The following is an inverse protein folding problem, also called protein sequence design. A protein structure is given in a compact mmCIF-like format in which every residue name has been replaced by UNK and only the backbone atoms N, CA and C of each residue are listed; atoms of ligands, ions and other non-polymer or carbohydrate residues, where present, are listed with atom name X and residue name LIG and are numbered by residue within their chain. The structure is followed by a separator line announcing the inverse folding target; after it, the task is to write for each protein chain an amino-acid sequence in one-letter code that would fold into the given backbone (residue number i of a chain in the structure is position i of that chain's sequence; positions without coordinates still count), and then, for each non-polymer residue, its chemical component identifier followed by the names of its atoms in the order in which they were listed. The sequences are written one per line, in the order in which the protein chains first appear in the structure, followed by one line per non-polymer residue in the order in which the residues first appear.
data_IF_052580186879
#
_entry.id   IF_052580186879
#
_cell.length_a   1.000
_cell.length_b   1.000
_cell.length_c   1.000
_cell.angle_alpha   90.00
_cell.angle_beta   90.00
_cell.angle_gamma   90.00
#
_symmetry.space_group_name_H-M   'P 1'
#
loop_
_entity.id
_entity.type
_entity.pdbx_description
1 polymer ?
#
# COMPACT_ATOMS: atom_id res chain seq x y z
N UNK A 1 22.47 9.32 10.70
CA UNK A 1 22.89 10.79 11.59
C UNK A 1 22.05 11.87 11.43
N UNK A 2 21.21 12.37 12.78
CA UNK A 2 20.60 13.58 12.87
C UNK A 2 21.56 14.40 13.63
N UNK A 3 22.15 15.60 12.62
CA UNK A 3 23.10 16.79 13.21
C UNK A 3 24.75 16.22 13.93
N UNK A 4 24.28 15.22 12.85
CA UNK A 4 26.25 14.79 13.37
C UNK A 4 26.50 13.80 14.74
N UNK A 5 25.33 13.82 15.21
CA UNK A 5 25.27 12.75 16.65
C UNK A 5 24.68 11.48 16.19
N UNK A 6 25.60 10.25 16.46
CA UNK A 6 24.83 8.25 16.51
C UNK A 6 23.50 8.46 17.54
N UNK A 7 22.32 8.30 16.63
CA UNK A 7 21.12 7.86 17.78
C UNK A 7 21.12 6.35 17.64
N UNK A 8 21.56 5.97 18.98
CA UNK A 8 20.51 4.47 18.90
C UNK A 8 19.33 3.87 18.43
N UNK A 9 19.08 3.25 17.94
CA UNK A 9 17.88 3.04 17.09
C UNK A 9 16.87 2.13 18.66
N UNK A 10 16.07 2.42 19.05
CA UNK A 10 15.20 1.80 20.34
C UNK A 10 14.06 1.29 19.71
N UNK A 11 13.22 0.47 20.30
CA UNK A 11 12.20 -0.14 19.92
C UNK A 11 11.19 0.25 20.51
N UNK A 12 11.42 1.51 21.52
CA UNK A 12 10.30 2.64 21.91
C UNK A 12 10.46 3.79 21.26
N UNK A 13 9.42 4.38 20.79
CA UNK A 13 9.03 5.85 20.23
C UNK A 13 9.83 6.91 21.62
N UNK A 14 9.64 7.99 20.99
CA UNK A 14 9.64 9.02 21.65
C UNK A 14 9.25 9.98 21.31
N UNK A 15 8.08 10.28 22.34
CA UNK A 15 7.10 11.25 22.59
C UNK A 15 7.92 12.30 23.30
N UNK A 16 7.10 13.92 22.72
CA UNK A 16 7.50 15.33 22.51
C UNK A 16 6.37 16.11 23.31
N UNK A 17 7.67 17.04 24.37
CA UNK A 17 6.72 17.88 25.38
C UNK A 17 5.37 18.32 24.13
N UNK A 18 4.84 18.35 25.37
CA UNK A 18 3.52 19.87 24.50
C UNK A 18 3.75 21.22 24.78
N UNK A 19 4.49 21.93 24.27
CA UNK A 19 4.54 23.13 24.50
C UNK A 19 4.36 24.23 23.26
N UNK A 20 4.05 25.16 23.26
CA UNK A 20 3.39 26.04 22.23
C UNK A 20 4.49 26.04 21.07
N UNK A 21 5.67 25.79 21.22
CA UNK A 21 6.47 25.91 20.25
C UNK A 21 6.66 24.78 19.51
N UNK A 22 6.04 23.68 20.00
CA UNK A 22 6.34 22.20 19.45
C UNK A 22 4.94 21.64 18.40
N UNK A 23 3.95 22.49 19.05
CA UNK A 23 2.49 22.33 18.38
C UNK A 23 2.51 23.42 17.37
N UNK A 24 3.38 24.49 17.19
CA UNK A 24 3.58 25.11 16.32
C UNK A 24 3.84 24.64 15.12
N UNK A 25 5.07 23.42 15.33
CA UNK A 25 5.98 22.35 14.58
C UNK A 25 5.45 21.31 13.86
N UNK A 26 4.13 20.97 14.97
CA UNK A 26 3.45 20.25 14.46
C UNK A 26 2.58 20.11 13.41
N UNK A 27 1.95 21.62 13.52
CA UNK A 27 0.92 22.01 12.71
C UNK A 27 1.63 22.33 11.50
N UNK A 28 3.06 22.97 11.52
CA UNK A 28 3.46 22.51 10.47
C UNK A 28 4.06 21.64 9.28
N UNK A 29 4.19 20.72 10.41
CA UNK A 29 4.34 19.12 9.52
C UNK A 29 2.83 18.86 8.99
N UNK A 30 2.42 18.90 9.98
CA UNK A 30 0.65 18.02 9.37
C UNK A 30 0.04 18.75 8.05
N UNK A 31 0.28 20.17 7.93
CA UNK A 31 0.52 20.71 6.97
C UNK A 31 1.11 20.57 5.47
N UNK A 32 2.38 20.29 5.82
CA UNK A 32 3.67 20.08 4.83
C UNK A 32 2.76 17.97 4.23
N UNK A 33 2.43 17.07 5.30
CA UNK A 33 2.07 15.95 5.19
C UNK A 33 0.65 16.14 3.88
N UNK A 34 -0.09 16.86 4.43
CA UNK A 34 -1.31 17.45 3.93
C UNK A 34 -1.35 17.38 2.10
N UNK A 35 -0.11 18.89 2.15
CA UNK A 35 -0.30 18.97 0.67
C UNK A 35 0.31 18.06 -0.26
N UNK A 36 1.20 17.38 0.28
CA UNK A 36 2.11 16.05 -0.33
C UNK A 36 1.06 15.14 -0.40
N UNK A 37 0.51 14.68 0.18
CA UNK A 37 -0.76 13.38 0.24
C UNK A 37 -2.19 14.28 -0.91
N UNK A 38 -2.51 15.33 -0.38
CA UNK A 38 -3.64 15.45 -1.41
C UNK A 38 -3.06 16.39 -2.90
N UNK A 39 -1.67 17.17 -2.32
CA UNK A 39 -1.40 17.67 -4.05
C UNK A 39 -0.50 16.78 -4.75
N UNK A 40 0.25 15.79 -4.69
CA UNK A 40 0.77 14.99 -5.19
C UNK A 40 0.43 13.54 -5.26
N UNK A 41 0.41 13.08 -4.18
CA UNK A 41 -0.21 11.74 -4.39
C UNK A 41 -1.60 11.31 -4.49
N UNK A 42 -2.41 12.39 -4.22
CA UNK A 42 -4.02 11.79 -4.55
C UNK A 42 -4.38 12.00 -6.12
N UNK A 43 -3.43 13.42 -6.83
CA UNK A 43 -3.67 13.31 -8.16
C UNK A 43 -2.68 12.23 -8.79
N UNK A 44 -1.69 12.35 -8.39
CA UNK A 44 -0.68 11.11 -9.10
C UNK A 44 -1.38 9.53 -9.16
N UNK A 45 -2.42 9.02 -8.40
CA UNK A 45 -3.23 7.96 -8.22
C UNK A 45 -4.13 8.04 -9.09
N UNK A 46 -4.69 9.23 -9.04
CA UNK A 46 -5.83 9.54 -10.16
C UNK A 46 -5.55 9.70 -11.55
N UNK A 47 -4.63 10.01 -11.60
CA UNK A 47 -3.83 9.78 -13.07
C UNK A 47 -3.25 8.76 -13.61
N UNK A 48 -2.59 8.19 -12.13
CA UNK A 48 -2.34 6.59 -12.52
C UNK A 48 -2.87 5.89 -12.89
N UNK A 49 -4.23 5.71 -12.45
CA UNK A 49 -5.29 4.83 -12.51
C UNK A 49 -6.13 4.91 -13.97
N UNK A 50 -6.39 6.32 -14.00
CA UNK A 50 -7.44 7.13 -15.30
C UNK A 50 -6.58 6.89 -16.54
N UNK A 51 -4.90 7.34 -16.95
CA UNK A 51 -4.86 6.99 -17.94
C UNK A 51 -4.24 5.63 -18.64
N UNK A 52 -3.99 4.54 -17.87
CA UNK A 52 -3.46 2.84 -18.10
C UNK A 52 -5.01 2.13 -18.41
N UNK A 53 -6.12 2.74 -18.34
CA UNK A 53 -7.61 2.69 -18.35
C UNK A 53 -7.73 3.43 -19.94
N UNK A 54 -7.94 4.34 -19.52
CA UNK A 54 -8.46 4.76 -20.81
C UNK A 54 -7.63 4.22 -22.46
N UNK A 55 -6.47 4.06 -21.95
CA UNK A 55 -5.43 3.21 -23.42
C UNK A 55 -5.97 2.08 -23.19
N UNK A 56 -6.41 1.17 -22.50
CA UNK A 56 -7.06 0.04 -22.48
C UNK A 56 -8.52 -0.10 -23.11
N UNK A 57 -9.08 1.21 -22.99
CA UNK A 57 -10.29 1.01 -23.25
C UNK A 57 -10.44 1.80 -24.94
N UNK A 58 -9.13 2.48 -25.18
CA UNK A 58 -9.41 2.36 -26.89
C UNK A 58 -8.38 1.56 -27.90
N UNK A 59 -7.65 1.06 -27.04
CA UNK A 59 -6.67 0.25 -27.71
C UNK A 59 -7.35 -1.41 -27.74
N UNK A 60 -8.21 -1.98 -26.33
CA UNK A 60 -8.54 -3.24 -26.76
C UNK A 60 -9.73 -3.11 -26.26
N UNK A 61 -11.15 -2.63 -26.94
CA UNK A 61 -12.44 -2.31 -26.64
C UNK A 61 -12.78 -3.60 -26.83
N UNK A 62 -13.63 -4.28 -25.47
CA UNK A 62 -14.76 -5.44 -25.74
C UNK A 62 -13.55 -6.88 -25.56
N UNK A 63 -11.70 -6.52 -25.50
CA UNK A 63 -11.57 -7.45 -25.58
C UNK A 63 -11.66 -8.43 -23.98
N UNK A 64 -11.81 -9.78 -24.15
CA UNK A 64 -11.56 -10.34 -22.80
C UNK A 64 -10.02 -10.68 -22.06
N UNK A 65 -10.05 -10.21 -21.14
CA UNK A 65 -8.93 -9.86 -20.87
C UNK A 65 -8.53 -11.50 -19.82
N UNK A 66 -7.44 -12.57 -20.00
CA UNK A 66 -7.63 -13.84 -19.29
C UNK A 66 -6.21 -13.96 -18.97
N UNK A 67 -5.51 -14.70 -17.50
CA UNK A 67 -4.51 -15.06 -17.72
C UNK A 67 -3.19 -13.98 -17.62
N UNK A 68 -2.14 -15.02 -18.15
CA UNK A 68 -0.85 -14.04 -18.27
C UNK A 68 -0.98 -12.58 -19.34
N UNK A 69 -1.61 -13.41 -20.57
CA UNK A 69 -1.67 -12.32 -21.73
C UNK A 69 -2.14 -10.95 -21.06
N UNK A 70 -3.14 -11.05 -20.08
CA UNK A 70 -3.53 -9.68 -19.95
C UNK A 70 -2.30 -8.44 -19.43
N UNK A 71 -1.16 -8.83 -19.24
CA UNK A 71 0.20 -7.12 -18.76
C UNK A 71 0.44 -7.18 -19.86
N UNK A 72 0.58 -7.75 -21.11
CA UNK A 72 0.72 -7.47 -23.04
C UNK A 72 0.11 -6.96 -23.64
N UNK A 73 -1.77 -7.54 -23.12
CA UNK A 73 -2.65 -6.82 -23.93
C UNK A 73 -2.62 -5.42 -24.46
N UNK A 74 -3.02 -4.61 -23.99
CA UNK A 74 -2.70 -3.13 -23.94
C UNK A 74 -1.27 -2.73 -25.53
N UNK A 75 -0.22 -3.31 -24.48
CA UNK A 75 0.95 -2.75 -25.35
C UNK A 75 0.91 -3.85 -26.89
N UNK A 76 0.13 -4.86 -27.37
CA UNK A 76 0.02 -5.29 -28.51
C UNK A 76 -1.61 -4.50 -29.16
N UNK A 77 -2.46 -4.15 -28.28
CA UNK A 77 -3.45 -3.45 -29.50
C UNK A 77 -2.99 -2.17 -29.60
N UNK A 78 -1.73 -1.32 -28.82
CA UNK A 78 -1.39 -0.39 -29.24
C UNK A 78 -0.08 -0.84 -30.16
N UNK A 79 0.96 -1.57 -30.30
CA UNK A 79 1.68 -1.88 -31.58
C UNK A 79 0.62 -2.17 -33.24
N UNK A 80 -0.50 -3.08 -32.69
CA UNK A 80 -1.28 -3.69 -33.95
C UNK A 80 -1.64 -1.91 -34.50
N UNK A 81 -1.73 -0.59 -33.88
CA UNK A 81 -2.38 0.10 -34.82
C UNK A 81 -1.15 1.70 -34.87
N UNK A 82 -0.18 1.26 -34.09
CA UNK A 82 0.68 2.31 -33.79
C UNK A 82 2.27 1.90 -34.81
N UNK A 83 2.63 0.89 -34.42
CA UNK A 83 3.78 -0.41 -35.15
C UNK A 83 4.67 -1.15 -34.17
N UNK A 84 5.42 -1.73 -34.30
CA UNK A 84 5.89 -2.63 -33.13
C UNK A 84 6.91 -2.21 -32.06
N UNK A 85 7.17 -1.03 -32.01
CA UNK A 85 8.43 -0.24 -31.67
C UNK A 85 7.37 0.09 -30.31
N UNK A 86 6.17 0.55 -30.35
CA UNK A 86 4.66 0.46 -29.32
C UNK A 86 4.77 -0.33 -28.26
N UNK A 87 4.89 -1.67 -28.73
CA UNK A 87 4.83 -2.74 -27.93
C UNK A 87 5.88 -2.86 -26.41
N UNK A 88 7.20 -2.41 -27.33
CA UNK A 88 8.33 -2.35 -26.30
C UNK A 88 8.03 -1.38 -25.26
N UNK A 89 8.29 -0.07 -25.88
CA UNK A 89 7.83 1.36 -25.08
C UNK A 89 6.65 0.77 -24.30
N UNK A 90 5.60 0.80 -24.49
CA UNK A 90 4.49 0.53 -23.51
C UNK A 90 4.90 -0.82 -21.93
N UNK A 91 5.56 -1.51 -22.73
CA UNK A 91 6.01 -2.86 -21.51
C UNK A 91 7.13 -2.14 -21.01
N UNK A 92 7.92 -1.32 -21.09
CA UNK A 92 9.21 -0.61 -20.87
C UNK A 92 8.11 0.35 -20.08
N UNK A 93 8.14 1.14 -20.16
CA UNK A 93 7.02 2.11 -19.07
C UNK A 93 6.02 1.66 -18.10
N UNK A 94 5.54 0.87 -18.28
CA UNK A 94 5.06 -0.26 -17.57
C UNK A 94 5.73 -0.90 -16.17
N UNK A 95 6.71 -1.69 -16.84
CA UNK A 95 7.88 -1.78 -15.85
C UNK A 95 8.49 -0.49 -15.01
N UNK A 96 9.21 0.76 -15.73
CA UNK A 96 9.69 2.09 -15.04
C UNK A 96 8.70 1.90 -13.85
N UNK A 97 7.10 2.21 -14.23
CA UNK A 97 6.29 2.76 -12.90
C UNK A 97 6.06 1.84 -12.15
N UNK A 98 5.94 0.11 -12.23
CA UNK A 98 5.53 -0.61 -11.56
C UNK A 98 6.54 -1.35 -10.45
N UNK A 99 8.09 -1.21 -11.03
CA UNK A 99 8.92 -1.81 -10.38
C UNK A 99 9.47 -1.16 -9.18
N UNK A 100 9.78 0.06 -9.53
CA UNK A 100 10.19 1.19 -8.08
C UNK A 100 9.34 0.55 -6.77
N UNK A 101 7.89 1.05 -7.44
CA UNK A 101 7.01 0.85 -6.39
C UNK A 101 6.64 -0.44 -5.97
N UNK A 102 6.94 -1.57 -6.64
CA UNK A 102 6.89 -2.81 -5.85
C UNK A 102 8.27 -2.80 -4.84
N UNK A 103 9.56 -2.64 -5.27
CA UNK A 103 10.19 -2.52 -4.53
C UNK A 103 10.12 -1.61 -3.09
N UNK A 104 9.45 -0.28 -3.27
CA UNK A 104 9.26 0.26 -1.82
C UNK A 104 8.31 -0.28 -1.26
N UNK A 105 7.04 -0.68 -2.31
CA UNK A 105 6.04 -1.14 -1.15
C UNK A 105 6.90 -2.46 -0.43
N UNK A 106 7.33 -3.94 -0.98
CA UNK A 106 7.76 -4.56 -0.45
C UNK A 106 8.57 -4.21 0.72
N UNK A 107 9.35 -3.36 0.70
CA UNK A 107 10.72 -2.83 1.98
C UNK A 107 9.96 -2.48 2.71
N UNK A 108 8.83 -1.13 2.76
CA UNK A 108 7.80 -1.02 3.48
C UNK A 108 7.34 -2.10 4.59
N UNK A 109 6.62 -3.00 3.27
CA UNK A 109 6.09 -4.05 4.49
C UNK A 109 7.14 -4.77 5.41
N UNK A 110 8.11 -5.24 4.71
CA UNK A 110 8.92 -5.97 5.52
C UNK A 110 9.73 -5.14 7.01
N UNK A 111 9.94 -3.97 6.58
CA UNK A 111 10.36 -2.65 7.42
C UNK A 111 9.16 -3.14 8.77
N UNK A 112 7.76 -2.49 8.52
CA UNK A 112 6.60 -2.74 9.20
C UNK A 112 6.64 -4.02 10.48
N UNK A 113 6.53 -4.94 9.70
CA UNK A 113 6.52 -6.33 10.48
C UNK A 113 8.11 -6.86 11.40
N UNK A 114 9.19 -6.10 10.89
CA UNK A 114 10.20 -5.72 11.69
C UNK A 114 9.86 -5.35 13.25
N UNK A 115 9.44 -4.02 12.49
CA UNK A 115 8.79 -2.90 14.00
C UNK A 115 7.92 -4.09 15.11
N UNK A 116 7.09 -4.39 14.31
CA UNK A 116 5.97 -5.44 15.57
C UNK A 116 6.51 -6.52 16.00
N UNK A 117 7.20 -7.34 15.69
CA UNK A 117 8.45 -8.18 15.85
C UNK A 117 9.33 -8.01 16.83
N UNK A 118 9.76 -7.13 16.69
CA UNK A 118 10.85 -6.52 17.43
C UNK A 118 10.28 -5.51 19.08
N UNK A 119 9.23 -5.32 18.92
CA UNK A 119 8.65 -4.08 20.01
C UNK A 119 7.55 -5.59 20.34
N UNK A 120 6.93 -6.38 19.96
CA UNK A 120 5.82 -7.23 20.42
C UNK A 120 6.60 -8.45 21.27
N UNK A 121 7.73 -9.28 20.45
CA UNK A 121 8.25 -10.22 20.76
C UNK A 121 9.30 -10.28 21.79
N UNK A 122 8.94 -10.97 23.11
CA UNK A 122 10.10 -11.02 24.19
C UNK A 122 11.48 -11.27 24.02
N UNK A 123 11.52 -12.23 22.50
CA UNK A 123 12.95 -12.92 22.18
C UNK A 123 13.66 -12.38 21.40
N UNK A 124 13.04 -11.44 21.01
CA UNK A 124 14.14 -9.89 19.90
C UNK A 124 13.73 -8.61 20.50
N UNK A 125 13.16 -8.19 21.90
CA UNK A 125 13.20 -6.99 22.22
C UNK A 125 14.51 -6.85 22.85
N UNK A 126 15.19 -7.56 23.24
CA UNK A 126 17.23 -7.43 23.54
C UNK A 126 17.91 -7.33 22.65
N UNK A 127 17.64 -7.74 20.97
CA UNK A 127 18.67 -7.27 20.21
C UNK A 127 19.03 -5.88 20.01
N UNK A 128 20.01 -5.31 19.68
CA UNK A 128 20.57 -4.07 19.26
C UNK A 128 20.50 -3.92 18.00
N UNK A 129 19.68 -2.50 17.68
CA UNK A 129 19.60 -1.90 16.27
C UNK A 129 20.51 -2.39 15.20
N UNK A 130 21.43 -2.79 15.41
CA UNK A 130 22.23 -3.50 14.12
C UNK A 130 22.09 -4.88 14.44
N UNK A 131 21.32 -5.38 14.86
CA UNK A 131 21.01 -7.40 14.75
C UNK A 131 19.70 -7.28 14.45
N UNK A 132 19.08 -6.40 14.55
CA UNK A 132 17.39 -6.10 13.86
C UNK A 132 17.64 -6.52 12.40
N UNK A 133 18.75 -6.11 11.90
CA UNK A 133 18.74 -6.35 10.56
C UNK A 133 18.42 -8.07 10.01
N UNK A 134 18.78 -9.02 11.13
CA UNK A 134 18.96 -10.09 10.68
C UNK A 134 17.14 -10.71 10.68
N UNK A 135 16.35 -10.04 11.68
CA UNK A 135 15.07 -10.08 11.78
C UNK A 135 14.56 -9.57 10.40
N UNK A 136 14.46 -8.60 9.88
CA UNK A 136 14.09 -8.15 8.26
C UNK A 136 14.68 -8.96 7.27
N UNK A 137 15.91 -9.51 7.30
CA UNK A 137 16.11 -10.11 5.78
C UNK A 137 15.66 -11.66 6.44
N UNK A 138 15.65 -12.27 7.78
CA UNK A 138 14.78 -13.60 7.70
C UNK A 138 12.74 -13.35 7.32
N UNK A 139 12.50 -11.76 7.51
CA UNK A 139 11.05 -11.67 7.09
C UNK A 139 11.32 -11.48 5.55
N UNK A 140 12.28 -11.23 4.83
CA UNK A 140 12.17 -11.03 3.96
C UNK A 140 12.57 -12.35 2.67
N UNK A 141 13.75 -13.17 3.00
CA UNK A 141 13.50 -14.79 2.81
C UNK A 141 12.18 -15.45 2.89
N UNK A 142 11.13 -15.50 4.18
CA UNK A 142 9.95 -15.83 4.10
C UNK A 142 8.85 -15.05 3.02
N UNK A 143 9.25 -14.28 2.63
CA UNK A 143 8.22 -13.39 1.90
C UNK A 143 8.37 -13.64 0.74
N UNK A 144 9.66 -13.64 0.18
CA UNK A 144 10.29 -14.27 -1.10
C UNK A 144 10.16 -15.67 -1.56
N UNK A 145 10.14 -16.75 -0.61
CA UNK A 145 9.78 -17.76 -0.12
C UNK A 145 8.34 -18.46 -0.29
N UNK A 146 7.45 -17.06 0.27
CA UNK A 146 5.84 -17.15 -0.04
C UNK A 146 5.73 -17.04 -1.28
N UNK A 147 6.14 -15.41 -1.96
CA UNK A 147 5.97 -15.39 -3.04
C UNK A 147 6.14 -16.56 -4.44
N UNK A 148 7.36 -16.62 -4.19
CA UNK A 148 7.79 -18.25 -4.83
C UNK A 148 6.44 -19.43 -5.01
N UNK A 149 5.62 -19.84 -4.07
CA UNK A 149 4.80 -20.36 -3.18
C UNK A 149 3.73 -20.04 -4.49
N UNK A 150 2.98 -19.02 -3.74
CA UNK A 150 1.89 -18.38 -4.24
C UNK A 150 1.82 -18.45 -5.79
N UNK A 151 2.99 -17.63 -6.37
CA UNK A 151 2.90 -17.95 -8.29
C UNK A 151 2.72 -19.33 -8.77
N UNK A 152 2.80 -20.58 -8.07
CA UNK A 152 3.37 -21.64 -8.50
C UNK A 152 1.56 -22.36 -8.15
N UNK A 153 1.21 -21.66 -6.83
CA UNK A 153 -0.60 -22.02 -6.76
C UNK A 153 -1.60 -21.93 -7.45
N UNK A 154 -1.49 -20.82 -7.69
CA UNK A 154 -2.17 -19.72 -8.65
C UNK A 154 -1.34 -19.25 -9.82
N UNK A 155 -1.41 -19.63 -10.61
CA UNK A 155 -0.94 -19.16 -11.97
C UNK A 155 -1.71 -18.32 -12.77
N UNK A 156 -2.52 -18.06 -12.36
CA UNK A 156 -3.61 -16.69 -12.82
C UNK A 156 -3.25 -15.46 -12.57
N UNK A 157 -2.54 -14.03 -12.69
CA UNK A 157 -2.40 -13.18 -11.94
C UNK A 157 -2.91 -12.58 -11.96
N UNK A 158 -4.58 -12.43 -12.28
CA UNK A 158 -5.18 -11.52 -12.25
C UNK A 158 -6.55 -11.88 -11.08
N UNK A 159 -6.29 -13.54 -11.23
CA UNK A 159 -6.92 -14.03 -9.51
C UNK A 159 -6.36 -13.37 -8.04
N UNK A 160 -5.12 -13.77 -8.60
CA UNK A 160 -4.20 -13.17 -7.34
C UNK A 160 -4.75 -11.61 -7.37
N UNK A 161 -4.55 -10.80 -7.98
CA UNK A 161 -4.64 -9.86 -7.39
C UNK A 161 -6.37 -9.13 -6.68
N UNK A 162 -6.91 -9.73 -7.35
CA UNK A 162 -8.69 -9.43 -6.77
C UNK A 162 -8.51 -10.21 -5.58
N UNK A 163 -8.18 -11.65 -5.52
CA UNK A 163 -7.84 -11.87 -4.12
C UNK A 163 -7.01 -11.33 -3.30
N UNK A 164 -5.65 -10.71 -3.39
CA UNK A 164 -5.17 -9.96 -2.43
C UNK A 164 -5.55 -8.34 -2.35
N UNK A 165 -5.99 -8.00 -3.34
CA UNK A 165 -6.76 -6.59 -3.19
C UNK A 165 -8.09 -6.89 -2.57
N UNK A 166 -8.69 -7.53 -2.23
CA UNK A 166 -10.05 -7.88 -1.21
C UNK A 166 -9.88 -7.65 0.21
N UNK A 167 -8.63 -8.55 0.18
CA UNK A 167 -7.93 -8.76 1.64
C UNK A 167 -7.22 -7.56 2.02
N UNK A 168 -6.73 -6.52 1.14
CA UNK A 168 -5.95 -5.28 1.66
C UNK A 168 -7.25 -4.47 1.57
N UNK A 169 -8.47 -4.41 0.87
CA UNK A 169 -9.34 -3.36 1.23
C UNK A 169 -10.15 -3.48 2.71
N UNK A 170 -10.01 -4.97 3.26
CA UNK A 170 -10.20 -5.27 4.72
C UNK A 170 -9.44 -4.69 5.62
N UNK A 171 -8.24 -5.05 5.16
CA UNK A 171 -7.29 -4.60 6.17
C UNK A 171 -7.28 -2.87 6.61
N UNK A 172 -7.39 -2.49 5.03
CA UNK A 172 -7.45 -0.64 4.92
C UNK A 172 -8.84 -0.31 6.17
N UNK A 173 -9.71 -1.07 5.83
CA UNK A 173 -10.93 -0.38 6.90
C UNK A 173 -10.56 -1.01 8.61
N UNK A 174 -10.23 -2.30 8.70
CA UNK A 174 -9.69 -2.02 9.89
C UNK A 174 -8.76 -1.23 10.46
N UNK A 175 -7.59 -0.68 9.36
CA UNK A 175 -7.18 0.08 9.91
C UNK A 175 -7.33 1.56 9.98
N UNK A 176 -8.72 2.24 9.35
CA UNK A 176 -9.22 3.56 9.67
C UNK A 176 -9.90 3.90 10.67
N UNK A 177 -10.61 2.38 11.26
CA UNK A 177 -10.89 2.09 12.66
C UNK A 177 -10.28 2.13 13.69
N UNK A 178 -9.14 1.52 13.78
CA UNK A 178 -8.21 1.42 14.23
C UNK A 178 -6.95 2.80 14.88
N UNK A 179 -6.72 3.50 13.81
CA UNK A 179 -6.47 4.56 13.56
C UNK A 179 -7.70 5.89 14.30
N UNK A 180 -8.78 5.87 14.07
CA UNK A 180 -9.66 6.77 14.96
C UNK A 180 -9.60 6.62 16.08
N UNK A 181 -9.52 5.00 16.69
CA UNK A 181 -9.14 4.55 18.47
C UNK A 181 -7.85 5.38 18.51
N UNK A 182 -7.37 4.73 18.45
CA UNK A 182 -5.98 5.68 18.99
C UNK A 182 -5.89 6.98 18.79
N UNK A 183 -6.54 7.65 17.87
CA UNK A 183 -6.21 9.06 17.89
C UNK A 183 -7.09 9.81 18.69
N UNK A 184 -7.70 8.99 19.34
CA UNK A 184 -9.17 9.30 20.30
C UNK A 184 -8.58 8.81 21.50
N UNK A 185 -7.91 7.74 22.25
CA UNK A 185 -7.74 7.34 23.10
C UNK A 185 -6.21 7.70 23.58
N UNK A 186 -5.17 7.76 22.69
CA UNK A 186 -3.84 7.73 23.13
C UNK A 186 -3.42 9.34 22.65
N UNK A 187 -3.92 10.02 21.86
CA UNK A 187 -3.01 11.49 21.42
C UNK A 187 -4.34 12.54 22.66
N UNK A 188 -3.04 13.29 23.02
CA UNK A 188 -3.60 14.36 23.62
C UNK A 188 -4.64 15.24 22.89
N UNK A 189 -5.12 15.56 23.69
CA UNK A 189 -6.65 16.88 23.02
C UNK A 189 -5.78 17.82 21.67
N UNK A 190 -4.78 18.68 22.25
CA UNK A 190 -3.93 19.38 21.43
C UNK A 190 -3.31 18.52 20.07
N UNK A 191 -3.09 17.47 19.95
CA UNK A 191 -2.74 16.32 18.86
C UNK A 191 -3.61 15.76 18.09
N UNK A 192 -4.73 15.64 18.54
CA UNK A 192 -6.20 15.19 17.91
C UNK A 192 -6.55 15.54 16.40
N UNK A 193 -6.69 14.96 15.35
CA UNK A 193 -7.35 15.66 14.13
C UNK A 193 -8.82 16.11 14.80
N UNK A 194 -8.91 17.08 13.68
CA UNK A 194 -10.33 17.92 13.63
C UNK A 194 -11.02 16.66 13.38
N UNK A 195 -12.65 17.12 13.66
CA UNK A 195 -13.44 15.98 13.48
C UNK A 195 -14.04 15.92 11.49
N UNK A 196 -13.62 16.56 10.94
CA UNK A 196 -13.84 16.10 9.32
C UNK A 196 -12.81 15.21 9.03
N UNK A 197 -11.79 15.31 9.51
CA UNK A 197 -10.86 14.32 9.19
C UNK A 197 -10.93 12.42 10.38
N UNK A 198 -11.75 12.98 11.17
CA UNK A 198 -12.37 11.40 11.70
C UNK A 198 -13.58 11.04 11.36
N UNK A 199 -14.30 12.09 10.59
CA UNK A 199 -15.05 11.58 9.90
C UNK A 199 -14.81 10.75 8.41
N UNK A 200 -13.97 11.61 7.76
CA UNK A 200 -13.17 11.08 6.43
C UNK A 200 -12.65 9.24 6.87
N UNK A 201 -12.35 9.27 8.49
CA UNK A 201 -11.84 7.75 8.79
C UNK A 201 -13.18 6.79 8.81
N UNK A 202 -14.32 7.02 8.98
CA UNK A 202 -15.70 6.59 9.17
C UNK A 202 -15.88 6.20 7.94
N UNK A 203 -15.63 7.27 7.10
CA UNK A 203 -16.39 7.33 5.38
C UNK A 203 -15.21 5.78 4.76
N UNK A 204 -13.99 5.82 4.66
CA UNK A 204 -12.96 4.95 4.52
C UNK A 204 -13.32 3.99 4.79
N UNK A 205 -13.72 3.47 6.14
CA UNK A 205 -14.12 1.82 6.48
C UNK A 205 -15.38 1.47 6.30
N UNK A 206 -16.53 2.49 5.46
CA UNK A 206 -17.69 2.24 5.26
C UNK A 206 -17.56 1.82 3.84
N UNK A 207 -16.38 2.63 2.95
CA UNK A 207 -16.33 2.60 1.53
C UNK A 207 -15.36 1.09 1.29
N UNK A 208 -14.42 1.08 2.35
CA UNK A 208 -13.61 -0.30 2.08
C UNK A 208 -14.29 -1.69 2.12
N UNK A 209 -14.96 -1.74 3.26
CA UNK A 209 -16.12 -3.10 4.02
C UNK A 209 -16.78 -3.17 2.89
N UNK A 210 -17.47 -2.15 1.90
CA UNK A 210 -18.88 -2.18 1.23
C UNK A 210 -17.91 -2.55 0.14
N UNK A 211 -16.56 -2.13 -0.45
CA UNK A 211 -16.48 -2.43 -1.99
C UNK A 211 -16.09 -4.02 -1.13
N UNK A 212 -15.13 -4.54 -0.34
CA UNK A 212 -15.06 -5.89 0.25
C UNK A 212 -16.74 -6.94 0.21
N UNK A 213 -17.41 -6.14 0.82
CA UNK A 213 -18.59 -6.77 0.80
C UNK A 213 -19.24 -7.23 -0.77
N UNK A 214 -19.12 -6.77 -1.94
CA UNK A 214 -19.73 -6.40 -3.32
C UNK A 214 -19.09 -7.70 -3.51
N UNK A 215 -17.48 -7.71 -3.80
CA UNK A 215 -16.55 -8.53 -4.30
C UNK A 215 -16.45 -9.77 -3.52
N UNK A 216 -17.13 -10.26 -2.33
CA UNK A 216 -17.45 -11.25 -1.72
C UNK A 216 -18.86 -11.81 -2.10
N UNK A 217 -19.35 -11.11 -2.19
CA UNK A 217 -20.84 -11.26 -2.59
C UNK A 217 -20.82 -11.78 -3.86
N UNK A 218 -20.08 -11.08 -5.05
CA UNK A 218 -19.91 -11.65 -6.48
C UNK A 218 -19.24 -13.14 -6.62
N UNK A 219 -18.50 -13.38 -5.91
CA UNK A 219 -17.28 -14.42 -5.72
C UNK A 219 -18.50 -15.65 -4.76
N UNK A 220 -19.12 -15.26 -4.22
CA UNK A 220 -20.15 -16.44 -3.74
C UNK A 220 -21.18 -16.73 -4.62
N UNK A 221 -21.95 -15.68 -5.35
CA UNK A 221 -22.83 -16.27 -6.38
C UNK A 221 -22.38 -16.72 -7.29
N UNK A 222 -20.86 -16.58 -8.01
CA UNK A 222 -20.20 -17.41 -9.34
C UNK A 222 -19.89 -18.93 -8.78
N UNK A 223 -19.45 -18.63 -7.11
CA UNK A 223 -19.30 -20.24 -7.00
C UNK A 223 -20.92 -21.28 -6.72
N UNK A 224 -21.77 -20.58 -6.41
CA UNK A 224 -23.23 -21.07 -5.98
C UNK A 224 -24.12 -21.57 -7.58
N UNK A 225 -22.95 -21.04 -8.16
CA UNK A 225 -24.44 -21.20 -9.66
C UNK A 225 -25.09 -20.68 -9.82
N UNK A 226 -25.81 -19.33 -8.92
CA UNK A 226 -26.75 -18.44 -9.20
C UNK A 226 -26.45 -17.25 -10.36
#
# INVERSE_FOLDING_TARGET
MVGGRTIKLSHVGKAFAITPANLEKWRGWTKHILRDQLGVWAIGCVLGMALPSLLSLEFIPGAVVEGQAAAAMTARGMADRSGEIFWFLTLLCGFLVLAPGQISDIDGIIRRWTDVIWTGSRHVQHLDGGQVRYVYYGIMAAYAVWGLIALRLTPDPLVLAVVTGTLRNIGLGATALHSLYVNRELLPRELRPPWFMQVGLVGCFLFFLGISAIAFNQKLTQLMGW
#
